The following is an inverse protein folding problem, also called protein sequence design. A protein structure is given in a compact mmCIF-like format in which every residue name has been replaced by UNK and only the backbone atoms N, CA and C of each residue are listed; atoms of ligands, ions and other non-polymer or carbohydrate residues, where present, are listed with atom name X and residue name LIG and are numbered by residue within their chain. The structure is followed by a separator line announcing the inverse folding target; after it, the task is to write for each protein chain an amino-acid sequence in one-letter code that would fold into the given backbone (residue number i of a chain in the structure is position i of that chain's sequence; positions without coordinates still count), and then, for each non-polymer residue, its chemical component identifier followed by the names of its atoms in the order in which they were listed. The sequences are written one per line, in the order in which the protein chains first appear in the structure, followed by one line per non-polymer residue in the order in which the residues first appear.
data_IF_077066426905
#
_entry.id   IF_077066426905
#
_cell.length_a   1.000
_cell.length_b   1.000
_cell.length_c   1.000
_cell.angle_alpha   90.00
_cell.angle_beta   90.00
_cell.angle_gamma   90.00
#
_symmetry.space_group_name_H-M   'P 1'
#
loop_
_entity.id
_entity.type
_entity.pdbx_description
1 polymer ?
#
# COMPACT_ATOMS: atom_id res chain seq x y z
N UNK A 1 -39.34 21.83 -13.20
CA UNK A 1 -39.31 22.60 -13.98
C UNK A 1 -37.75 22.59 -14.56
N UNK A 2 -37.58 23.47 -15.49
CA UNK A 2 -36.24 23.44 -16.46
C UNK A 2 -35.84 24.56 -16.78
N UNK A 3 -34.42 24.96 -16.11
CA UNK A 3 -33.92 26.50 -15.99
C UNK A 3 -32.92 26.63 -17.36
N UNK A 4 -33.47 27.06 -18.14
CA UNK A 4 -31.85 27.60 -19.25
C UNK A 4 -30.61 28.01 -18.64
N UNK A 5 -29.68 27.89 -18.98
CA UNK A 5 -28.45 27.98 -18.61
C UNK A 5 -28.33 29.38 -18.41
N UNK A 6 -28.89 30.67 -19.66
CA UNK A 6 -28.86 32.05 -19.41
C UNK A 6 -29.37 32.79 -18.66
N UNK A 7 -30.19 32.53 -17.77
CA UNK A 7 -31.40 32.77 -16.53
C UNK A 7 -30.06 32.02 -15.41
N UNK A 8 -29.38 31.08 -14.85
CA UNK A 8 -28.57 30.30 -14.56
C UNK A 8 -26.92 31.59 -14.06
N UNK A 9 -26.37 31.68 -15.43
CA UNK A 9 -25.58 32.43 -16.00
C UNK A 9 -25.75 33.83 -15.64
N UNK A 10 -26.60 34.57 -14.76
CA UNK A 10 -27.16 35.67 -14.77
C UNK A 10 -27.29 36.04 -13.19
N UNK A 11 -28.36 34.82 -13.03
CA UNK A 11 -28.98 34.64 -11.38
C UNK A 11 -27.15 34.64 -10.37
N UNK A 12 -26.42 33.92 -10.87
CA UNK A 12 -25.59 33.18 -9.74
C UNK A 12 -24.19 34.06 -10.56
N UNK A 13 -24.43 34.79 -11.33
CA UNK A 13 -22.90 35.62 -11.82
C UNK A 13 -21.87 34.49 -12.04
N UNK A 14 -21.99 33.74 -12.92
CA UNK A 14 -21.00 32.33 -13.28
C UNK A 14 -21.05 32.84 -14.71
N UNK A 15 -19.81 32.07 -15.14
CA UNK A 15 -19.73 32.56 -16.65
C UNK A 15 -20.17 31.08 -17.08
N UNK A 16 -20.52 31.20 -18.30
CA UNK A 16 -20.61 29.91 -19.07
C UNK A 16 -19.93 28.93 -19.21
N UNK A 17 -19.16 28.91 -19.33
CA UNK A 17 -17.21 28.37 -19.87
C UNK A 17 -17.08 27.64 -18.17
N UNK A 18 -17.45 27.57 -17.32
CA UNK A 18 -17.16 27.42 -15.99
C UNK A 18 -18.22 26.21 -16.17
N UNK A 19 -19.30 26.64 -16.61
CA UNK A 19 -20.73 25.51 -16.13
C UNK A 19 -20.44 24.38 -17.31
N UNK A 20 -19.57 24.48 -18.39
CA UNK A 20 -19.85 23.67 -18.94
C UNK A 20 -17.85 23.10 -18.65
N UNK A 21 -16.96 23.54 -18.33
CA UNK A 21 -16.27 22.87 -17.51
C UNK A 21 -16.95 21.43 -16.16
N UNK A 22 -17.22 21.84 -15.72
CA UNK A 22 -17.92 21.57 -14.25
C UNK A 22 -19.26 20.13 -14.94
N UNK A 23 -19.98 20.23 -16.18
CA UNK A 23 -20.66 19.18 -17.16
C UNK A 23 -19.53 17.82 -17.20
N UNK A 24 -18.49 18.93 -18.00
CA UNK A 24 -17.54 17.70 -18.37
C UNK A 24 -16.73 16.39 -17.20
N UNK A 25 -16.52 17.58 -16.24
CA UNK A 25 -16.37 17.00 -14.87
C UNK A 25 -17.38 15.79 -14.25
N UNK A 26 -18.83 15.77 -15.05
CA UNK A 26 -19.72 15.35 -14.33
C UNK A 26 -20.38 15.60 -12.80
N UNK A 27 -20.27 17.06 -12.58
CA UNK A 27 -19.87 17.37 -11.06
C UNK A 27 -21.78 17.87 -11.26
N UNK A 28 -22.32 17.90 -12.22
CA UNK A 28 -23.74 17.99 -12.69
C UNK A 28 -24.68 16.93 -13.10
N UNK A 29 -24.01 16.14 -13.23
CA UNK A 29 -25.05 14.78 -14.15
C UNK A 29 -25.16 15.01 -15.09
N UNK A 30 -26.08 14.32 -16.13
CA UNK A 30 -26.80 14.66 -17.22
C UNK A 30 -27.55 15.63 -17.57
N UNK A 31 -26.99 16.34 -18.25
CA UNK A 31 -27.00 17.88 -18.53
C UNK A 31 -28.30 17.54 -20.19
N UNK A 32 -29.35 18.37 -20.26
CA UNK A 32 -30.43 17.85 -21.43
C UNK A 32 -30.61 18.93 -21.77
N UNK A 33 -30.47 19.03 -23.21
CA UNK A 33 -30.37 20.09 -24.18
C UNK A 33 -31.62 19.88 -24.86
N UNK A 34 -32.66 20.84 -24.82
CA UNK A 34 -33.73 21.13 -25.03
C UNK A 34 -34.28 21.59 -27.38
N UNK A 35 -34.28 20.27 -27.62
CA UNK A 35 -34.41 20.26 -29.17
C UNK A 35 -35.25 21.26 -29.77
N UNK A 36 -36.01 22.09 -28.81
CA UNK A 36 -36.85 23.12 -29.41
C UNK A 36 -36.79 24.35 -29.12
N UNK A 37 -35.45 24.64 -28.37
CA UNK A 37 -34.75 25.75 -28.37
C UNK A 37 -33.26 25.95 -28.38
N UNK A 38 -33.17 26.10 -29.73
CA UNK A 38 -31.99 26.08 -30.21
C UNK A 38 -30.62 25.16 -29.58
N UNK A 39 -31.00 23.81 -29.00
CA UNK A 39 -30.42 22.91 -28.12
C UNK A 39 -29.40 23.40 -26.83
N UNK A 40 -30.43 24.30 -26.50
CA UNK A 40 -29.71 25.12 -25.55
C UNK A 40 -29.93 24.12 -24.01
N UNK A 41 -28.68 24.61 -23.30
CA UNK A 41 -28.54 23.40 -22.05
C UNK A 41 -29.53 24.03 -21.36
N UNK A 42 -30.96 22.83 -20.43
CA UNK A 42 -31.43 22.94 -19.45
C UNK A 42 -31.56 22.28 -18.40
N UNK A 43 -31.19 23.32 -17.31
CA UNK A 43 -30.97 22.64 -15.94
C UNK A 43 -32.66 21.74 -15.06
N UNK A 44 -32.24 20.64 -14.52
CA UNK A 44 -33.63 20.44 -13.21
C UNK A 44 -33.01 20.97 -12.18
N UNK A 45 -34.17 21.40 -11.02
CA UNK A 45 -33.94 22.09 -9.93
C UNK A 45 -32.48 21.24 -9.11
N UNK A 46 -32.61 20.10 -9.19
CA UNK A 46 -31.42 20.06 -8.27
C UNK A 46 -30.25 19.81 -8.83
N UNK A 47 -30.59 20.14 -10.49
CA UNK A 47 -28.44 20.38 -11.01
C UNK A 47 -28.20 22.01 -10.71
N UNK A 48 -29.59 22.87 -9.96
CA UNK A 48 -29.27 24.08 -10.09
C UNK A 48 -29.42 24.21 -8.49
N UNK A 49 -29.63 23.31 -8.03
CA UNK A 49 -29.14 23.26 -6.14
C UNK A 49 -27.36 23.11 -6.33
N UNK A 50 -27.13 21.88 -7.05
CA UNK A 50 -26.00 21.54 -7.18
C UNK A 50 -24.52 22.88 -7.80
N UNK A 51 -25.23 23.29 -8.46
CA UNK A 51 -24.44 24.90 -9.08
C UNK A 51 -24.19 25.82 -8.43
N UNK A 52 -25.47 26.25 -7.25
CA UNK A 52 -24.98 26.64 -6.44
C UNK A 52 -24.23 25.93 -5.15
N UNK A 53 -24.47 25.10 -4.74
CA UNK A 53 -23.54 24.63 -3.50
C UNK A 53 -22.08 24.86 -4.37
N UNK A 54 -21.69 24.54 -5.22
CA UNK A 54 -20.44 24.51 -5.88
C UNK A 54 -19.81 26.26 -5.67
N UNK A 55 -20.86 26.83 -6.75
CA UNK A 55 -20.61 28.73 -6.34
C UNK A 55 -19.94 28.87 -5.27
N UNK A 56 -21.00 28.64 -3.87
CA UNK A 56 -20.81 28.88 -2.61
C UNK A 56 -19.16 28.51 -1.95
N UNK A 57 -18.76 27.17 -2.37
CA UNK A 57 -17.77 26.52 -2.18
C UNK A 57 -16.54 27.14 -2.90
N UNK A 58 -16.69 27.40 -3.74
CA UNK A 58 -16.09 28.39 -4.76
C UNK A 58 -15.28 29.94 -3.97
N UNK A 59 -17.02 30.80 -4.00
CA UNK A 59 -16.80 31.51 -3.23
C UNK A 59 -15.99 31.38 -1.65
N UNK A 60 -16.25 30.51 -1.08
CA UNK A 60 -15.50 30.51 0.55
C UNK A 60 -14.37 29.90 0.45
N UNK A 61 -13.42 29.97 -0.80
CA UNK A 61 -12.38 29.91 -1.03
C UNK A 61 -11.40 30.68 -1.49
N UNK A 62 -12.73 31.55 -1.78
CA UNK A 62 -11.70 33.12 -2.52
C UNK A 62 -11.78 33.56 -0.92
N UNK A 63 -12.61 33.93 -0.53
CA UNK A 63 -12.63 35.05 0.86
C UNK A 63 -11.46 34.28 1.77
N UNK A 64 -11.21 32.66 1.97
CA UNK A 64 -10.42 32.66 2.35
C UNK A 64 -8.56 32.81 1.60
N UNK A 65 -8.80 33.59 0.52
CA UNK A 65 -7.85 33.99 0.06
C UNK A 65 -6.96 33.08 -0.64
N UNK A 66 -7.61 31.86 -1.16
CA UNK A 66 -7.27 30.94 -2.55
C UNK A 66 -7.65 31.69 -3.50
N UNK A 67 -6.18 31.45 -4.34
CA UNK A 67 -6.59 32.20 -5.91
C UNK A 67 -6.92 31.47 -6.57
N UNK A 68 -6.62 29.78 -6.64
CA UNK A 68 -6.73 28.53 -7.48
C UNK A 68 -7.73 28.03 -6.89
N UNK A 69 -9.07 27.92 -7.56
CA UNK A 69 -10.29 26.82 -6.95
C UNK A 69 -10.02 25.52 -6.59
N UNK A 70 -9.74 25.40 -5.19
CA UNK A 70 -8.97 23.54 -4.86
C UNK A 70 -10.59 23.03 -5.25
N UNK A 71 -10.45 21.78 -6.20
CA UNK A 71 -11.03 20.97 -6.99
C UNK A 71 -11.07 20.13 -5.90
N UNK A 72 -10.33 19.60 -5.11
CA UNK A 72 -10.81 18.48 -4.58
C UNK A 72 -11.28 18.50 -3.09
N UNK A 73 -11.16 19.75 -2.67
CA UNK A 73 -12.36 20.27 -2.09
C UNK A 73 -13.90 20.60 -2.33
N UNK A 74 -13.57 20.74 -3.26
CA UNK A 74 -15.17 20.71 -4.07
C UNK A 74 -16.16 19.46 -4.13
N UNK A 75 -14.95 18.89 -4.88
CA UNK A 75 -15.60 17.40 -5.54
C UNK A 75 -15.70 16.30 -3.57
N UNK A 76 -15.20 16.59 -2.53
CA UNK A 76 -15.78 16.06 -1.56
C UNK A 76 -16.96 16.29 -1.25
N UNK A 77 -16.88 18.05 -1.25
CA UNK A 77 -18.48 18.50 -0.54
C UNK A 77 -19.23 18.37 -1.15
N UNK A 78 -19.31 18.27 -2.83
CA UNK A 78 -20.28 17.60 -3.36
C UNK A 78 -20.85 16.18 -2.77
N UNK A 79 -19.35 14.98 -3.07
CA UNK A 79 -19.88 13.91 -2.65
C UNK A 79 -20.68 13.82 -1.10
N UNK A 80 -19.93 15.03 -0.13
CA UNK A 80 -20.70 14.82 0.95
C UNK A 80 -22.29 15.23 1.14
N UNK A 81 -22.37 16.39 0.44
CA UNK A 81 -23.91 16.85 0.67
C UNK A 81 -25.21 16.25 -0.45
N UNK A 82 -24.53 15.34 -1.79
CA UNK A 82 -25.36 15.15 -2.86
C UNK A 82 -25.12 13.69 -2.89
N UNK A 83 -24.30 12.69 -2.16
CA UNK A 83 -24.09 11.48 -2.47
C UNK A 83 -23.60 11.29 -3.70
N UNK A 84 -22.25 10.37 -3.81
CA UNK A 84 -22.19 9.71 -5.22
C UNK A 84 -23.14 8.82 -6.12
N UNK A 85 -24.20 9.62 -6.83
CA UNK A 85 -25.37 8.71 -7.54
C UNK A 85 -25.34 7.96 -8.24
N UNK A 86 -24.96 7.28 -7.77
CA UNK A 86 -24.49 5.76 -9.00
C UNK A 86 -26.55 5.53 -9.01
N UNK A 87 -26.69 6.22 -10.00
CA UNK A 87 -27.80 5.83 -10.76
C UNK A 87 -27.70 4.86 -11.68
N UNK A 88 -28.59 3.61 -10.97
CA UNK A 88 -28.63 2.12 -11.40
C UNK A 88 -29.66 2.78 -12.50
N UNK A 89 -28.81 2.19 -14.01
CA UNK A 89 -29.15 2.33 -15.39
C UNK A 89 -30.25 1.70 -15.52
N UNK A 90 -31.40 1.32 -14.74
CA UNK A 90 -33.10 1.19 -15.02
C UNK A 90 -33.27 1.24 -17.05
N UNK A 91 -32.42 0.50 -17.61
CA UNK A 91 -32.71 0.39 -18.98
C UNK A 91 -34.23 -0.78 -19.16
N UNK A 92 -34.81 -0.17 -19.85
CA UNK A 92 -35.38 -1.37 -20.92
C UNK A 92 -34.53 -1.33 -21.88
N UNK A 93 -33.12 -2.24 -22.06
CA UNK A 93 -32.56 -2.35 -22.95
C UNK A 93 -33.16 -3.33 -23.42
N UNK A 94 -34.10 -2.99 -24.68
CA UNK A 94 -34.13 -3.93 -25.67
C UNK A 94 -32.70 -4.30 -26.49
N UNK A 95 -31.67 -5.32 -26.39
CA UNK A 95 -30.29 -6.23 -26.32
C UNK A 95 -30.53 -6.32 -27.58
N UNK A 96 -30.27 -6.32 -28.83
CA UNK A 96 -30.62 -6.97 -30.00
C UNK A 96 -29.47 -8.31 -29.81
N UNK A 97 -29.85 -9.43 -30.51
CA UNK A 97 -30.00 -10.53 -29.99
C UNK A 97 -28.20 -11.17 -30.49
N UNK A 98 -27.29 -10.16 -31.58
CA UNK A 98 -26.47 -9.99 -31.47
C UNK A 98 -25.67 -8.98 -30.37
N UNK A 99 -25.62 -8.34 -30.08
CA UNK A 99 -24.54 -7.68 -28.52
C UNK A 99 -24.61 -9.16 -27.57
N UNK A 100 -25.76 -9.78 -27.60
CA UNK A 100 -25.70 -11.02 -26.23
C UNK A 100 -24.87 -12.31 -26.56
N UNK A 101 -24.38 -12.33 -27.94
CA UNK A 101 -23.64 -13.49 -28.25
C UNK A 101 -22.12 -12.79 -28.36
N UNK A 102 -21.83 -11.41 -28.39
CA UNK A 102 -20.79 -10.56 -27.74
C UNK A 102 -20.66 -10.92 -26.43
N UNK A 103 -21.53 -10.74 -25.76
CA UNK A 103 -21.95 -10.89 -23.80
C UNK A 103 -21.16 -12.22 -23.74
N UNK A 104 -21.54 -13.08 -24.05
CA UNK A 104 -21.32 -14.71 -23.73
C UNK A 104 -20.02 -15.01 -24.80
N UNK A 105 -19.31 -14.46 -25.62
CA UNK A 105 -18.18 -14.83 -26.22
C UNK A 105 -17.20 -14.12 -24.89
N UNK A 106 -17.49 -12.64 -24.55
CA UNK A 106 -16.54 -12.28 -23.49
C UNK A 106 -16.81 -12.92 -21.68
N UNK A 107 -17.78 -13.42 -21.81
CA UNK A 107 -18.03 -14.08 -20.22
C UNK A 107 -17.72 -15.74 -20.55
N UNK A 108 -17.46 -16.20 -21.89
CA UNK A 108 -16.76 -17.39 -22.13
C UNK A 108 -15.07 -17.17 -21.79
N UNK A 109 -14.68 -16.19 -22.27
CA UNK A 109 -13.47 -15.92 -22.45
C UNK A 109 -12.83 -15.37 -20.62
N UNK A 110 -13.64 -14.58 -19.89
CA UNK A 110 -13.42 -14.02 -18.54
C UNK A 110 -13.44 -15.75 -17.31
N UNK A 111 -14.27 -16.60 -18.10
CA UNK A 111 -14.32 -17.89 -17.56
C UNK A 111 -12.70 -18.63 -17.83
N UNK A 112 -12.37 -18.54 -18.65
CA UNK A 112 -11.15 -19.10 -19.38
C UNK A 112 -10.30 -18.79 -18.23
N UNK A 113 -9.91 -17.43 -18.34
CA UNK A 113 -8.83 -16.54 -17.58
C UNK A 113 -9.28 -17.16 -15.91
N UNK A 114 -10.24 -16.81 -15.73
CA UNK A 114 -10.36 -17.42 -14.03
C UNK A 114 -9.93 -18.71 -13.78
N UNK A 115 -10.61 -19.48 -15.02
CA UNK A 115 -9.23 -21.06 -14.64
C UNK A 115 -7.93 -21.34 -14.75
N UNK A 116 -7.53 -20.02 -15.46
CA UNK A 116 -6.33 -20.11 -15.76
C UNK A 116 -5.48 -19.63 -14.42
N UNK A 117 -6.29 -18.86 -13.77
CA UNK A 117 -5.37 -17.85 -12.51
C UNK A 117 -5.70 -18.96 -12.01
N UNK A 118 -7.04 -19.62 -11.23
CA UNK A 118 -6.90 -20.86 -10.20
C UNK A 118 -6.26 -21.98 -10.45
N UNK A 119 -5.66 -22.17 -12.01
CA UNK A 119 -4.52 -22.99 -12.19
C UNK A 119 -3.47 -22.70 -11.52
N UNK A 120 -3.06 -21.73 -11.67
CA UNK A 120 -1.58 -20.64 -11.33
C UNK A 120 -1.42 -20.80 -9.96
N UNK A 121 -2.81 -20.43 -9.03
CA UNK A 121 -2.77 -20.60 -7.46
C UNK A 121 -2.22 -21.90 -7.59
N UNK A 122 -2.93 -23.27 -7.85
CA UNK A 122 -2.59 -24.36 -7.64
C UNK A 122 -1.19 -24.98 -7.98
N UNK A 123 -0.28 -24.42 -8.98
CA UNK A 123 1.22 -24.48 -8.91
C UNK A 123 1.66 -23.42 -8.49
N UNK A 124 1.42 -22.76 -7.56
CA UNK A 124 2.18 -21.58 -6.42
C UNK A 124 2.30 -22.10 -5.13
N UNK A 125 1.07 -23.04 -4.61
CA UNK A 125 0.81 -23.59 -3.30
C UNK A 125 1.78 -25.00 -3.31
N UNK A 126 2.31 -25.15 -4.48
CA UNK A 126 3.01 -26.32 -4.98
C UNK A 126 4.92 -26.20 -5.12
N UNK A 127 4.65 -24.79 -4.78
CA UNK A 127 6.21 -23.95 -5.29
C UNK A 127 6.43 -23.16 -3.86
N UNK A 128 6.38 -23.43 -3.02
CA UNK A 128 6.38 -22.94 -1.44
C UNK A 128 8.01 -23.66 -0.90
N UNK A 129 8.87 -22.82 -0.67
CA UNK A 129 9.64 -23.15 -0.25
C UNK A 129 10.21 -23.92 0.62
N UNK A 130 10.58 -25.01 1.01
CA UNK A 130 11.31 -25.99 2.10
C UNK A 130 10.85 -25.42 3.51
N UNK A 131 9.79 -26.08 4.05
CA UNK A 131 10.04 -25.41 5.65
C UNK A 131 11.48 -25.15 6.32
N UNK A 132 11.22 -24.33 6.97
CA UNK A 132 13.04 -23.62 7.46
C UNK A 132 13.60 -25.18 8.16
N UNK A 133 14.83 -25.42 7.82
CA UNK A 133 15.32 -26.07 7.99
C UNK A 133 15.91 -25.97 9.93
N UNK A 134 15.19 -26.55 10.29
CA UNK A 134 15.40 -26.30 12.10
C UNK A 134 16.79 -26.64 12.55
N UNK A 135 17.59 -25.56 12.98
CA UNK A 135 18.93 -25.97 13.10
C UNK A 135 19.24 -25.74 14.78
N UNK A 136 18.10 -25.57 15.52
CA UNK A 136 18.35 -25.70 16.48
C UNK A 136 19.60 -26.53 17.41
N UNK A 137 19.36 -28.20 17.50
CA UNK A 137 20.19 -28.88 17.22
C UNK A 137 22.08 -28.74 16.89
N UNK A 138 22.32 -28.26 16.01
CA UNK A 138 23.27 -27.43 15.62
C UNK A 138 23.70 -26.31 16.39
N UNK A 139 23.00 -25.33 16.70
CA UNK A 139 23.36 -24.07 17.75
C UNK A 139 23.57 -25.07 19.43
N UNK A 140 22.70 -26.23 19.78
CA UNK A 140 22.66 -26.56 21.18
C UNK A 140 24.16 -26.90 20.92
N UNK A 141 24.96 -27.72 20.12
CA UNK A 141 25.93 -28.37 19.93
C UNK A 141 27.18 -27.25 20.05
N UNK A 142 26.95 -26.50 19.12
CA UNK A 142 28.30 -25.34 19.24
C UNK A 142 28.27 -24.92 20.11
N UNK A 143 26.82 -24.81 21.49
CA UNK A 143 26.90 -23.94 22.26
C UNK A 143 27.67 -24.36 23.48
N UNK A 144 26.97 -25.85 23.24
CA UNK A 144 28.19 -26.86 24.19
C UNK A 144 29.53 -27.22 23.94
N UNK A 145 29.81 -26.70 22.50
CA UNK A 145 31.33 -27.43 22.18
C UNK A 145 32.44 -25.70 22.88
N UNK A 146 31.62 -24.64 22.82
CA UNK A 146 31.94 -23.46 23.13
C UNK A 146 32.26 -23.28 24.42
N UNK A 147 31.24 -23.89 25.59
CA UNK A 147 31.39 -24.11 26.90
C UNK A 147 32.45 -24.76 27.35
N UNK A 148 32.52 -26.20 26.86
CA UNK A 148 33.87 -27.08 26.70
C UNK A 148 35.07 -26.13 26.64
N UNK A 149 34.94 -25.31 25.67
CA UNK A 149 36.57 -24.53 25.16
C UNK A 149 37.13 -23.64 26.52
N UNK A 150 35.69 -23.23 26.59
CA UNK A 150 36.12 -22.18 27.65
C UNK A 150 36.40 -22.76 29.13
N UNK A 151 36.05 -23.48 29.88
CA UNK A 151 36.27 -24.79 31.02
C UNK A 151 37.89 -24.91 30.71
N UNK A 152 38.32 -25.53 29.30
CA UNK A 152 39.71 -25.99 29.23
C UNK A 152 40.58 -24.44 28.71
N UNK A 153 40.15 -23.64 28.11
CA UNK A 153 41.33 -22.74 28.70
C UNK A 153 41.35 -21.69 30.12
N UNK A 154 40.53 -21.77 30.62
CA UNK A 154 40.23 -21.65 32.30
C UNK A 154 41.07 -22.82 33.18
N UNK A 155 41.52 -23.94 32.46
CA UNK A 155 42.40 -24.98 33.00
C UNK A 155 43.47 -24.57 32.70
N UNK A 156 43.79 -24.70 31.57
CA UNK A 156 45.21 -23.94 30.92
C UNK A 156 45.78 -22.55 31.74
N UNK A 157 44.59 -21.51 32.10
CA UNK A 157 45.12 -20.61 33.11
C UNK A 157 45.66 -21.00 34.24
N UNK A 158 44.38 -21.97 34.70
CA UNK A 158 45.24 -22.22 36.10
C UNK A 158 46.39 -22.84 36.55
N UNK A 159 46.89 -23.80 35.38
CA UNK A 159 48.36 -24.65 35.23
C UNK A 159 49.11 -23.37 34.57
N UNK A 160 49.49 -22.62 34.13
CA UNK A 160 50.46 -21.60 33.90
C UNK A 160 50.38 -20.77 34.99
N UNK A 161 49.32 -20.13 35.84
CA UNK A 161 49.69 -19.54 36.78
C UNK A 161 50.36 -20.70 37.90
N UNK A 162 50.29 -21.97 38.21
CA UNK A 162 50.24 -22.65 39.06
C UNK A 162 52.46 -23.11 38.32
N UNK A 163 53.10 -22.92 37.56
CA UNK A 163 53.80 -23.25 36.84
C UNK A 163 54.98 -21.76 36.85
N UNK A 164 54.12 -20.68 37.00
CA UNK A 164 54.93 -19.30 37.34
C UNK A 164 55.16 -19.32 38.53
N UNK A 165 54.19 -19.69 39.37
CA UNK A 165 54.73 -19.57 41.12
C UNK A 165 55.88 -20.17 41.21
N UNK A 166 55.93 -22.23 40.80
CA UNK A 166 56.33 -23.21 41.27
C UNK A 166 57.84 -22.01 40.37
N UNK A 167 58.39 -21.77 39.10
CA UNK A 167 59.08 -21.03 38.48
C UNK A 167 59.72 -20.01 39.81
N UNK A 168 58.94 -19.33 40.32
CA UNK A 168 59.24 -18.35 41.27
C UNK A 168 59.88 -18.48 42.30
N UNK A 169 59.71 -19.93 43.01
CA UNK A 169 59.64 -20.25 43.75
C UNK A 169 61.32 -21.14 43.78
N UNK A 170 61.55 -22.44 42.70
CA UNK A 170 62.73 -22.35 42.25
C UNK A 170 63.64 -20.76 42.12
N UNK A 171 63.28 -19.87 41.10
CA UNK A 171 64.00 -18.97 41.64
C UNK A 171 64.70 -18.57 42.83
N UNK A 172 63.80 -18.57 43.84
CA UNK A 172 63.81 -18.43 45.41
C UNK A 172 64.67 -19.25 46.26
N UNK A 173 65.23 -20.37 45.79
CA UNK A 173 65.61 -21.50 46.46
C UNK A 173 67.08 -21.22 45.95
N UNK A 174 68.04 -21.34 47.03
CA UNK A 174 69.16 -20.73 47.04
C UNK A 174 70.14 -21.91 46.34
N UNK A 175 71.09 -21.25 45.26
CA UNK A 175 71.67 -22.33 44.63
C UNK A 175 72.78 -23.37 45.18
N UNK A 176 72.43 -24.23 46.11
CA UNK A 176 73.07 -25.32 46.43
C UNK A 176 72.10 -26.89 46.20
N UNK A 177 72.99 -27.15 45.30
CA UNK A 177 74.41 -27.98 46.04
C UNK A 177 74.45 -29.52 43.95
N UNK A 178 75.26 -29.89 44.39
CA UNK A 178 76.62 -30.43 43.53
C UNK A 178 75.64 -32.02 43.63
N UNK A 179 74.97 -31.82 42.40
CA UNK A 179 74.76 -33.22 41.88
C UNK A 179 76.04 -34.13 41.37
N UNK A 180 76.73 -35.16 42.16
CA UNK A 180 77.47 -36.22 41.53
C UNK A 180 76.14 -37.05 41.39
N UNK A 181 76.06 -37.43 39.99
CA UNK A 181 75.62 -38.68 39.53
C UNK A 181 76.56 -39.16 38.26
N UNK A 182 77.23 -40.53 38.40
CA UNK A 182 77.60 -41.52 37.75
C UNK A 182 78.41 -41.27 36.12
N UNK A 183 80.07 -40.84 36.65
CA UNK A 183 80.58 -41.26 35.96
C UNK A 183 81.41 -42.68 36.69
N UNK A 184 81.35 -43.91 36.20
CA UNK A 184 82.46 -44.84 35.98
C UNK A 184 83.31 -44.30 34.84
N UNK A 185 84.78 -44.53 35.16
CA UNK A 185 85.97 -45.26 34.77
C UNK A 185 86.95 -44.66 35.22
#
# INVERSE_FOLDING_TARGET
MRIPISKLVKELNLEAHQLREWEKRGWLGEVVKDPWQNQQRVYTEEQVERIQSIADIIQSQREKGIKRTDLAEVEAKLLERFGGEVKRIDTDLVVPPQSLNQIVELLMGQNQKINEVQQLMHQQSKKQLPDPVDHTEVLTDLKNQLKKSQEREEQLLAIVQQLQSDMDELKKAPAKSKWKFWGKE
#
